data_IF_471371778447
#
_entry.id   IF_471371778447
#
_cell.length_a   1.000
_cell.length_b   1.000
_cell.length_c   1.000
_cell.angle_alpha   90.00
_cell.angle_beta   90.00
_cell.angle_gamma   90.00
#
_symmetry.space_group_name_H-M   'P 1'
#
loop_
_entity.id
_entity.type
_entity.pdbx_description
1 polymer ?
#
# COMPACT_ATOMS: atom_id res chain seq x y z
N UNK A 1 -3.70 0.99 -61.66
CA UNK A 1 -4.52 0.46 -60.95
C UNK A 1 -4.95 -0.67 -61.05
N UNK A 2 -4.62 -1.30 -59.48
CA UNK A 2 -4.52 -0.98 -58.19
C UNK A 2 -3.60 -2.04 -57.72
N UNK A 3 -2.38 -1.85 -57.18
CA UNK A 3 -1.56 -3.09 -56.70
C UNK A 3 -2.21 -3.06 -55.62
N UNK A 4 -2.07 -4.18 -54.76
CA UNK A 4 -2.08 -4.00 -53.36
C UNK A 4 -1.56 -5.24 -52.80
N UNK A 5 -0.29 -5.27 -52.83
CA UNK A 5 0.71 -6.14 -52.19
C UNK A 5 0.16 -6.28 -50.76
N UNK A 6 -0.24 -7.87 -50.47
CA UNK A 6 -0.38 -8.48 -48.91
C UNK A 6 1.04 -9.11 -48.96
N UNK A 7 1.68 -8.19 -48.20
CA UNK A 7 2.84 -8.72 -47.86
C UNK A 7 3.65 -8.01 -45.96
N UNK A 8 3.11 -8.57 -45.18
CA UNK A 8 3.64 -7.94 -44.28
C UNK A 8 2.62 -7.49 -43.12
N UNK A 9 1.88 -7.96 -42.41
CA UNK A 9 1.47 -7.87 -41.08
C UNK A 9 1.71 -8.89 -39.89
N UNK A 10 2.80 -9.50 -39.79
CA UNK A 10 3.53 -10.06 -38.95
C UNK A 10 3.47 -8.66 -37.81
N UNK A 11 1.51 -9.21 -36.94
CA UNK A 11 2.15 -9.12 -35.22
C UNK A 11 2.98 -9.87 -34.65
N UNK A 12 4.01 -9.00 -34.20
CA UNK A 12 5.03 -9.78 -33.12
C UNK A 12 3.99 -9.70 -32.33
N UNK A 13 3.51 -10.60 -31.54
CA UNK A 13 2.80 -10.79 -30.26
C UNK A 13 4.24 -10.60 -29.05
N UNK A 14 4.04 -9.18 -29.07
CA UNK A 14 5.41 -8.96 -28.10
C UNK A 14 4.95 -10.01 -26.53
N UNK A 15 6.23 -10.49 -26.32
CA UNK A 15 6.14 -10.99 -25.28
C UNK A 15 5.62 -10.40 -23.60
N UNK A 16 4.40 -11.42 -23.35
CA UNK A 16 3.45 -10.84 -22.08
C UNK A 16 4.64 -11.49 -20.92
N UNK A 17 5.24 -10.00 -20.15
CA UNK A 17 6.35 -10.04 -19.67
C UNK A 17 5.40 -10.69 -18.42
N UNK A 18 5.69 -12.05 -17.97
CA UNK A 18 5.54 -12.51 -16.77
C UNK A 18 5.57 -11.54 -15.54
N UNK A 19 4.61 -11.15 -15.14
CA UNK A 19 4.74 -10.09 -13.84
C UNK A 19 5.92 -10.64 -12.84
N UNK A 20 7.14 -9.69 -12.92
CA UNK A 20 8.43 -9.86 -11.96
C UNK A 20 7.69 -9.99 -10.58
N UNK A 21 7.71 -10.99 -9.90
CA UNK A 21 7.54 -11.45 -8.32
C UNK A 21 8.87 -10.73 -7.86
N UNK A 22 8.47 -9.59 -6.78
CA UNK A 22 9.54 -9.15 -6.28
C UNK A 22 9.71 -9.94 -5.08
N UNK A 23 10.96 -10.67 -5.13
CA UNK A 23 11.28 -12.00 -4.01
C UNK A 23 11.37 -11.49 -2.71
N UNK A 24 11.61 -10.20 -2.44
CA UNK A 24 11.70 -9.54 -1.20
C UNK A 24 10.04 -9.49 -0.44
N UNK A 25 9.17 -9.74 -0.90
CA UNK A 25 8.37 -9.84 -0.26
C UNK A 25 7.98 -10.89 0.12
N UNK A 26 8.76 -12.18 0.53
CA UNK A 26 8.55 -13.43 0.84
C UNK A 26 9.38 -12.89 1.92
N UNK A 27 10.04 -12.41 2.12
CA UNK A 27 10.72 -11.95 3.95
C UNK A 27 9.93 -11.20 4.75
N UNK A 28 10.30 -11.49 6.00
CA UNK A 28 9.38 -10.73 6.85
C UNK A 28 9.74 -9.04 7.03
N UNK A 29 10.58 -8.45 6.50
CA UNK A 29 11.26 -7.41 6.32
C UNK A 29 11.23 -7.02 4.70
N UNK A 30 10.49 -6.19 4.22
CA UNK A 30 10.32 -6.05 2.87
C UNK A 30 10.52 -4.11 2.34
N UNK A 31 11.57 -3.63 2.23
CA UNK A 31 11.90 -2.18 1.54
C UNK A 31 11.44 -2.19 0.23
N UNK A 32 10.61 -0.69 0.59
CA UNK A 32 10.04 -0.30 -1.31
C UNK A 32 10.23 1.17 -0.89
N UNK A 33 10.29 1.14 -2.31
CA UNK A 33 10.14 2.42 -2.57
C UNK A 33 8.89 2.99 -2.89
N UNK A 34 8.08 4.33 -2.50
CA UNK A 34 6.95 4.31 -2.87
C UNK A 34 6.69 5.76 -3.28
N UNK A 35 6.03 6.00 -4.79
CA UNK A 35 5.58 7.31 -5.27
C UNK A 35 4.09 7.62 -5.54
N UNK A 36 3.66 8.55 -5.24
CA UNK A 36 2.12 8.74 -5.28
C UNK A 36 1.71 10.36 -5.53
N UNK A 37 0.99 10.44 -6.55
CA UNK A 37 0.30 11.94 -7.01
C UNK A 37 -0.90 12.09 -6.87
N UNK A 38 -1.16 13.50 -5.88
CA UNK A 38 -2.49 13.93 -5.81
C UNK A 38 -2.76 14.19 -6.84
N UNK A 39 -4.35 14.64 -7.30
CA UNK A 39 -5.09 15.08 -8.31
C UNK A 39 -4.64 16.53 -8.73
N UNK A 40 -4.20 17.04 -7.35
CA UNK A 40 -4.01 18.50 -7.37
C UNK A 40 -1.93 18.66 -7.85
N UNK A 41 -1.80 17.81 -8.72
CA UNK A 41 -0.26 17.37 -8.89
C UNK A 41 0.58 17.76 -7.37
N UNK A 42 0.45 17.60 -6.25
CA UNK A 42 1.63 17.83 -5.31
C UNK A 42 1.69 15.71 -5.55
N UNK A 43 3.36 15.64 -5.05
CA UNK A 43 4.01 14.59 -5.29
C UNK A 43 4.23 14.29 -3.98
N UNK A 44 3.91 12.84 -3.67
CA UNK A 44 4.68 11.92 -2.54
C UNK A 44 5.45 10.93 -2.59
N UNK A 45 6.84 10.89 -2.62
CA UNK A 45 7.74 10.00 -2.61
C UNK A 45 8.96 10.14 -1.52
N UNK A 46 9.11 8.66 -1.55
CA UNK A 46 10.27 8.54 -0.55
C UNK A 46 10.51 6.85 0.07
N UNK A 47 11.27 6.45 0.46
CA UNK A 47 11.33 4.88 0.91
C UNK A 47 11.29 4.61 2.33
N UNK A 48 10.07 3.54 2.22
CA UNK A 48 9.72 2.68 3.22
C UNK A 48 10.57 1.28 3.68
N UNK A 49 9.97 0.64 4.82
CA UNK A 49 10.82 -0.31 5.36
C UNK A 49 9.83 -1.21 5.97
N UNK A 50 8.64 -1.87 5.56
CA UNK A 50 7.81 -2.37 6.02
C UNK A 50 8.32 -4.20 6.73
N UNK A 51 7.43 -4.46 7.99
CA UNK A 51 7.88 -5.51 8.70
C UNK A 51 6.40 -6.52 8.91
N UNK A 52 6.32 -7.88 8.57
CA UNK A 52 5.12 -8.43 8.75
C UNK A 52 5.04 -8.41 10.42
N UNK A 53 3.44 -8.31 10.78
CA UNK A 53 2.86 -7.77 11.70
C UNK A 53 3.49 -9.55 12.83
N UNK A 54 3.68 -9.41 13.76
CA UNK A 54 3.65 -10.74 15.00
C UNK A 54 2.62 -10.53 15.55
N UNK A 55 2.09 -11.74 16.27
CA UNK A 55 0.70 -11.78 17.59
C UNK A 55 0.74 -10.27 18.04
N UNK A 56 2.11 -10.40 18.58
CA UNK A 56 1.87 -9.41 19.25
C UNK A 56 1.72 -7.69 18.96
N UNK A 57 2.35 -7.33 17.94
CA UNK A 57 1.94 -6.49 16.96
C UNK A 57 0.67 -6.00 16.19
N UNK A 58 -0.33 -7.28 16.01
CA UNK A 58 -1.71 -7.38 15.94
C UNK A 58 -2.44 -6.56 17.21
N UNK A 59 -1.87 -7.17 18.07
CA UNK A 59 -2.57 -7.29 19.59
C UNK A 59 -2.45 -5.39 19.49
N UNK A 60 -1.38 -4.80 19.30
CA UNK A 60 -0.43 -3.21 19.31
C UNK A 60 -1.78 -2.58 17.94
N UNK A 61 -2.09 -3.32 17.18
CA UNK A 61 -2.72 -2.41 16.05
C UNK A 61 -4.08 -2.21 16.75
N UNK A 62 -4.88 -3.16 17.49
CA UNK A 62 -5.75 -3.08 18.16
C UNK A 62 -6.22 -2.22 19.39
N UNK A 63 -4.82 -2.14 20.18
CA UNK A 63 -4.98 -1.26 21.29
C UNK A 63 -4.98 0.31 20.47
N UNK A 64 -4.04 0.19 19.82
CA UNK A 64 -3.70 2.01 18.59
C UNK A 64 -5.33 1.88 18.05
N UNK A 65 -5.78 1.04 16.93
CA UNK A 65 -7.13 1.82 16.77
C UNK A 65 -8.56 1.97 17.89
N UNK A 66 -8.61 1.27 18.90
CA UNK A 66 -9.09 1.69 20.11
C UNK A 66 -8.74 3.08 20.35
N UNK A 67 -7.66 3.31 20.76
CA UNK A 67 -6.88 4.90 20.76
C UNK A 67 -7.30 6.28 20.43
N UNK A 68 -7.07 5.81 18.71
CA UNK A 68 -7.77 6.40 17.70
C UNK A 68 -9.10 6.73 17.72
N UNK A 69 -10.21 5.65 18.11
CA UNK A 69 -11.40 5.77 18.56
C UNK A 69 -12.00 7.05 19.20
N UNK A 70 -10.97 7.43 20.69
CA UNK A 70 -10.94 8.21 21.25
C UNK A 70 -11.99 7.42 22.78
N UNK A 71 -11.81 5.81 22.66
CA UNK A 71 -12.34 5.14 23.23
C UNK A 71 -13.99 5.21 22.98
N UNK A 72 -14.28 5.46 21.85
CA UNK A 72 -16.28 5.28 21.57
C UNK A 72 -16.00 3.75 20.40
N UNK A 73 -17.25 3.38 21.57
CA UNK A 73 -17.84 2.06 20.39
C UNK A 73 -17.46 2.42 18.45
N UNK A 74 -17.33 0.86 18.09
CA UNK A 74 -16.81 1.20 17.17
C UNK A 74 -18.26 0.93 15.94
N UNK A 75 -19.33 0.97 16.71
CA UNK A 75 -20.61 1.00 16.15
C UNK A 75 -21.16 2.37 15.96
N UNK A 76 -20.47 3.08 17.02
CA UNK A 76 -21.17 4.48 17.01
C UNK A 76 -20.08 5.70 16.41
N UNK A 77 -19.11 5.49 15.45
CA UNK A 77 -18.60 5.89 14.31
C UNK A 77 -18.70 5.28 12.97
N UNK A 78 -18.41 5.94 11.92
CA UNK A 78 -18.86 6.15 11.14
C UNK A 78 -17.93 5.10 10.05
N UNK A 79 -18.61 3.94 9.20
CA UNK A 79 -17.25 3.00 8.04
C UNK A 79 -16.43 3.86 7.82
N UNK A 80 -16.04 5.09 7.38
CA UNK A 80 -14.89 5.51 6.63
C UNK A 80 -14.40 5.92 8.25
N UNK A 81 -14.03 6.28 9.15
CA UNK A 81 -13.18 6.69 10.53
C UNK A 81 -12.74 5.31 10.83
N UNK A 82 -13.53 4.12 10.75
CA UNK A 82 -13.04 2.90 11.32
C UNK A 82 -12.12 2.37 10.06
N UNK A 83 -12.35 2.47 9.23
CA UNK A 83 -11.18 2.33 7.80
C UNK A 83 -9.97 2.84 8.00
N UNK A 84 -9.98 4.23 8.07
CA UNK A 84 -8.98 5.52 8.88
C UNK A 84 -8.34 4.77 9.38
N UNK A 85 -9.04 4.46 10.60
CA UNK A 85 -8.23 4.39 11.99
C UNK A 85 -7.37 3.01 11.90
N UNK A 86 -7.76 1.97 11.40
CA UNK A 86 -7.37 0.83 11.14
C UNK A 86 -5.79 1.29 10.31
N UNK A 87 -6.21 1.67 8.67
CA UNK A 87 -4.99 1.91 8.35
C UNK A 87 -4.05 2.15 8.90
N UNK A 88 -4.22 3.58 9.57
CA UNK A 88 -3.68 4.39 10.35
C UNK A 88 -2.73 3.68 11.45
N UNK A 89 -3.37 2.74 12.37
CA UNK A 89 -2.93 1.98 13.24
C UNK A 89 -1.90 0.69 12.53
N UNK A 90 -2.35 0.58 11.84
CA UNK A 90 -1.78 -0.85 10.94
C UNK A 90 -0.25 -0.10 10.40
N UNK A 91 -0.45 0.76 9.73
CA UNK A 91 0.74 1.43 9.39
C UNK A 91 1.58 2.19 10.08
N UNK A 92 1.41 2.21 11.37
CA UNK A 92 1.87 2.81 12.60
C UNK A 92 3.26 1.78 13.05
N UNK A 93 2.65 0.27 12.96
CA UNK A 93 3.80 -0.50 13.69
C UNK A 93 3.95 -1.65 12.75
N UNK A 94 3.60 -1.48 11.08
CA UNK A 94 3.92 -2.18 10.36
C UNK A 94 5.32 -1.55 9.82
N UNK A 95 5.00 0.05 9.31
CA UNK A 95 6.05 0.68 8.94
C UNK A 95 7.50 0.86 9.78
N UNK A 96 8.68 0.72 9.64
CA UNK A 96 9.34 0.46 10.67
C UNK A 96 10.64 1.44 10.28
N UNK A 97 10.67 1.82 9.01
CA UNK A 97 11.35 2.99 8.46
C UNK A 97 10.52 3.91 7.49
N UNK A 98 10.55 5.06 7.52
CA UNK A 98 9.64 5.91 6.61
C UNK A 98 9.72 7.41 6.22
N UNK A 99 9.94 7.75 5.62
CA UNK A 99 10.41 9.71 4.75
C UNK A 99 9.86 10.56 6.02
N UNK A 100 10.35 11.77 5.63
CA UNK A 100 9.73 12.54 6.93
C UNK A 100 8.11 12.73 6.88
N UNK A 101 7.84 13.16 5.50
CA UNK A 101 6.50 12.90 5.13
C UNK A 101 5.19 12.35 6.04
N UNK A 102 5.49 11.29 5.91
CA UNK A 102 4.77 9.91 6.73
C UNK A 102 5.22 9.88 7.86
N UNK A 103 5.48 10.75 8.76
CA UNK A 103 6.48 10.49 10.15
C UNK A 103 4.86 10.47 11.47
N UNK A 104 3.86 11.39 10.84
CA UNK A 104 2.98 11.32 11.48
C UNK A 104 1.73 10.98 10.41
N UNK A 105 0.77 9.69 10.52
CA UNK A 105 -0.15 9.61 9.26
C UNK A 105 -1.43 10.12 9.68
N UNK A 106 -1.49 10.78 10.88
CA UNK A 106 -2.63 11.57 11.41
C UNK A 106 -2.64 12.97 10.16
N UNK A 107 -1.43 13.34 9.91
CA UNK A 107 -0.86 14.89 9.27
C UNK A 107 -1.44 14.81 7.93
N UNK A 108 -1.58 13.74 7.36
CA UNK A 108 -2.43 13.54 6.05
C UNK A 108 -3.19 13.89 5.70
N UNK A 109 -3.42 14.91 4.43
CA UNK A 109 -4.56 15.49 4.39
C UNK A 109 -5.68 14.13 3.10
N UNK A 110 -4.76 13.90 2.49
CA UNK A 110 -4.97 12.48 1.51
C UNK A 110 -5.59 11.32 1.76
N UNK A 111 -6.67 11.05 2.02
CA UNK A 111 -7.11 9.38 2.34
C UNK A 111 -6.71 8.65 1.34
N UNK A 112 -6.80 8.85 0.22
CA UNK A 112 -6.54 8.14 -0.90
C UNK A 112 -4.65 7.52 -1.12
N UNK A 113 -4.13 8.65 -0.77
CA UNK A 113 -2.78 8.48 -0.55
C UNK A 113 -2.36 7.24 0.78
N UNK A 114 -3.18 7.66 1.81
CA UNK A 114 -3.33 6.34 2.61
C UNK A 114 -3.27 5.28 2.24
N UNK A 115 -4.27 4.99 1.64
CA UNK A 115 -5.22 3.97 1.53
C UNK A 115 -4.33 2.90 0.16
N UNK A 116 -3.85 3.97 -0.52
CA UNK A 116 -2.59 3.41 -1.64
C UNK A 116 -1.54 3.14 -0.98
N UNK A 117 -0.56 3.91 0.15
CA UNK A 117 0.27 3.15 1.07
C UNK A 117 0.02 1.90 1.90
N UNK A 118 -1.42 1.59 2.19
CA UNK A 118 -1.67 0.59 3.06
C UNK A 118 -1.82 -0.54 1.97
N UNK A 119 -2.34 -0.16 0.77
CA UNK A 119 -2.21 -1.63 0.13
C UNK A 119 -1.24 -1.84 -0.59
N UNK A 120 -0.15 -1.42 -0.62
CA UNK A 120 1.43 -1.60 -0.82
C UNK A 120 2.22 -2.81 0.29
N UNK A 121 1.35 -2.21 1.53
CA UNK A 121 1.84 -3.33 2.63
C UNK A 121 0.96 -4.57 3.25
N UNK A 122 -0.93 -4.73 2.29
CA UNK A 122 -1.28 -5.12 2.56
C UNK A 122 -0.87 -6.34 1.42
N UNK A 123 -0.30 -5.80 0.35
CA UNK A 123 0.27 -6.83 -0.77
C UNK A 123 1.49 -7.91 -0.04
N UNK A 124 2.35 -6.72 0.48
CA UNK A 124 3.29 -8.17 0.87
C UNK A 124 3.01 -8.81 2.05
N UNK A 125 2.22 -8.27 2.72
CA UNK A 125 1.44 -9.58 3.40
C UNK A 125 0.67 -10.78 3.14
N UNK A 126 0.13 -10.39 1.83
CA UNK A 126 -1.02 -11.10 1.40
C UNK A 126 0.29 -12.11 0.47
N UNK A 127 1.62 -11.75 -0.12
CA UNK A 127 2.52 -12.46 -0.71
C UNK A 127 3.03 -13.28 0.57
N UNK A 128 3.81 -12.66 1.50
CA UNK A 128 4.29 -13.48 2.80
C UNK A 128 3.22 -14.74 3.28
N UNK A 129 2.03 -14.55 3.31
CA UNK A 129 1.04 -15.72 3.75
C UNK A 129 0.34 -16.52 2.97
N UNK A 130 0.65 -16.19 1.44
CA UNK A 130 0.00 -16.93 0.20
C UNK A 130 -1.25 -16.75 -0.38
N UNK A 131 -1.81 -15.65 0.09
CA UNK A 131 -2.97 -15.47 -0.10
C UNK A 131 -3.37 -14.79 -1.15
#
# INVERSE_FOLDING_TARGET
MIEASIDELQQEAMPEEEPKVNEDKYKDIYPFHFKWTSKRGQVFEGDFVNKILSIKDQMGVGVLRAKLAGNTPIESLDAFTVQLNMMVAHLTISLIEKPEWAKDLRDLKYADLLESLYSEVASHEATFFGY
#
